data_IF_830305590167
#
_entry.id   IF_830305590167
#
_cell.length_a   1.000
_cell.length_b   1.000
_cell.length_c   1.000
_cell.angle_alpha   90.00
_cell.angle_beta   90.00
_cell.angle_gamma   90.00
#
_symmetry.space_group_name_H-M   'P 1'
#
loop_
_entity.id
_entity.type
_entity.pdbx_description
1 polymer ?
#
# COMPACT_ATOMS: atom_id res chain seq x y z
N UNK A 1 -12.77 10.32 90.53
CA UNK A 1 -12.59 11.60 90.16
C UNK A 1 -11.58 12.33 90.06
N UNK A 2 -10.80 12.67 89.13
CA UNK A 2 -9.75 13.74 89.14
C UNK A 2 -7.77 13.02 88.83
N UNK A 3 -7.39 13.73 88.54
CA UNK A 3 -6.06 13.99 88.36
C UNK A 3 -5.34 13.40 87.46
N UNK A 4 -4.89 13.42 86.46
CA UNK A 4 -3.30 13.94 86.09
C UNK A 4 -2.50 13.35 85.64
N UNK A 5 -1.49 13.07 84.80
CA UNK A 5 -0.81 13.71 83.90
C UNK A 5 0.56 12.96 83.53
N UNK A 6 1.22 13.32 82.74
CA UNK A 6 2.01 12.82 81.13
C UNK A 6 3.73 12.42 81.89
N UNK A 7 4.07 11.45 80.48
CA UNK A 7 5.40 11.14 80.28
C UNK A 7 5.78 11.24 79.19
N UNK A 8 6.83 11.67 79.14
CA UNK A 8 7.50 12.88 77.84
C UNK A 8 8.71 11.70 77.72
N UNK A 9 8.70 11.79 76.26
CA UNK A 9 9.77 11.79 75.39
C UNK A 9 10.05 11.98 74.53
N UNK A 10 11.48 12.75 74.37
CA UNK A 10 11.42 14.17 73.32
C UNK A 10 13.64 13.56 72.59
N UNK A 11 13.39 13.33 71.49
CA UNK A 11 14.76 13.47 71.40
C UNK A 11 14.39 14.05 69.79
N UNK A 12 14.93 15.86 69.34
CA UNK A 12 16.00 16.16 69.34
C UNK A 12 17.13 15.61 68.26
N UNK A 13 17.26 16.35 67.56
CA UNK A 13 18.04 17.76 66.68
C UNK A 13 18.40 17.64 65.13
N UNK A 14 17.92 18.46 64.53
CA UNK A 14 18.86 19.15 63.36
C UNK A 14 20.03 18.87 62.94
N UNK A 15 19.15 19.10 61.19
CA UNK A 15 20.30 19.54 60.59
C UNK A 15 21.57 19.70 60.16
N UNK A 16 22.24 19.55 59.47
CA UNK A 16 23.57 20.27 59.01
C UNK A 16 23.90 19.64 57.61
N UNK A 17 24.13 20.11 56.05
CA UNK A 17 24.60 19.58 55.01
C UNK A 17 26.28 19.83 55.15
N UNK A 18 27.18 19.63 54.12
CA UNK A 18 26.92 19.17 52.65
C UNK A 18 28.34 18.26 52.53
N UNK A 19 28.71 16.91 51.46
CA UNK A 19 29.64 16.91 50.38
C UNK A 19 28.95 15.74 49.56
N UNK A 20 28.91 16.31 48.53
CA UNK A 20 30.35 16.16 47.10
C UNK A 20 30.18 14.75 46.76
N UNK A 21 30.01 14.52 45.26
CA UNK A 21 30.03 13.45 44.09
C UNK A 21 28.94 11.85 44.63
N UNK A 22 28.75 11.35 43.62
CA UNK A 22 28.69 11.08 42.01
C UNK A 22 27.67 11.21 41.03
N UNK A 23 27.32 12.31 40.25
CA UNK A 23 27.13 11.36 38.56
C UNK A 23 26.06 10.35 38.74
N UNK A 24 24.99 10.61 38.08
CA UNK A 24 24.15 9.81 37.00
C UNK A 24 23.39 11.18 36.29
N UNK A 25 23.62 11.77 35.19
CA UNK A 25 23.09 13.12 34.63
C UNK A 25 21.40 11.97 34.24
N UNK A 26 20.62 12.79 34.40
CA UNK A 26 19.71 12.87 33.31
C UNK A 26 19.25 14.07 33.17
N UNK A 27 19.41 14.39 31.93
CA UNK A 27 19.15 15.79 31.29
C UNK A 27 17.78 16.49 31.27
N UNK A 28 17.42 17.33 31.98
CA UNK A 28 16.49 18.38 31.38
C UNK A 28 17.02 19.00 30.09
N UNK A 29 16.02 18.81 29.02
CA UNK A 29 16.53 19.80 27.93
C UNK A 29 15.18 20.05 27.06
N UNK A 30 14.98 21.22 27.73
CA UNK A 30 13.93 22.49 27.43
C UNK A 30 12.84 22.00 26.02
N UNK A 31 11.44 22.53 25.57
CA UNK A 31 10.93 23.08 24.63
C UNK A 31 11.31 23.53 23.58
N UNK A 32 10.90 23.30 22.55
CA UNK A 32 10.13 24.50 21.14
C UNK A 32 9.81 24.47 20.30
N UNK A 33 8.88 24.45 19.44
CA UNK A 33 8.72 25.11 18.31
C UNK A 33 8.99 24.23 16.71
N UNK A 34 7.62 23.71 16.20
CA UNK A 34 7.53 24.38 15.11
C UNK A 34 6.40 23.84 14.49
N UNK A 35 5.16 24.59 14.22
CA UNK A 35 4.53 24.48 13.30
C UNK A 35 4.65 23.39 11.92
N UNK A 36 2.99 22.95 11.91
CA UNK A 36 2.39 22.56 10.50
C UNK A 36 2.24 21.35 10.14
N UNK A 37 0.82 20.53 10.57
CA UNK A 37 0.91 19.73 9.87
C UNK A 37 -1.06 20.01 10.07
N UNK A 38 -0.91 19.76 8.47
CA UNK A 38 -2.73 19.49 8.01
C UNK A 38 -3.41 18.19 8.42
N UNK A 39 -4.27 18.57 9.45
CA UNK A 39 -5.60 17.74 10.20
C UNK A 39 -6.27 17.12 8.73
N UNK A 40 -5.71 15.64 8.85
CA UNK A 40 -6.50 14.31 8.07
C UNK A 40 -6.19 13.46 8.87
N UNK A 41 -6.77 12.91 9.79
CA UNK A 41 -6.28 11.68 10.69
C UNK A 41 -6.82 12.04 12.45
N UNK A 42 -7.67 11.61 12.65
CA UNK A 42 -8.16 11.81 13.37
C UNK A 42 -8.25 10.67 14.42
N UNK A 43 -7.18 10.43 14.92
CA UNK A 43 -6.82 9.40 16.28
C UNK A 43 -7.88 8.39 16.69
N UNK A 44 -7.31 6.75 16.11
CA UNK A 44 -7.92 5.76 17.13
C UNK A 44 -7.01 5.60 17.97
N UNK A 45 -6.72 6.52 18.91
CA UNK A 45 -5.94 5.84 19.97
C UNK A 45 -7.33 5.26 21.50
N UNK A 46 -6.97 4.01 21.36
CA UNK A 46 -7.47 3.14 22.43
C UNK A 46 -8.97 3.78 23.86
N UNK A 47 -9.85 3.19 23.17
CA UNK A 47 -11.32 3.85 24.33
C UNK A 47 -10.86 2.94 25.53
N UNK A 48 -11.11 3.91 26.46
CA UNK A 48 -11.26 2.86 27.68
C UNK A 48 -12.15 2.27 28.17
N UNK A 49 -12.34 1.31 28.41
CA UNK A 49 -14.38 0.51 28.65
C UNK A 49 -13.68 -0.24 30.01
N UNK A 50 -13.66 0.18 30.81
CA UNK A 50 -13.75 -0.45 32.43
C UNK A 50 -14.54 -1.80 32.43
N UNK A 51 -15.81 -1.96 31.90
CA UNK A 51 -16.61 -3.61 32.31
C UNK A 51 -16.95 -3.91 31.02
N UNK A 52 -16.52 -4.65 30.06
CA UNK A 52 -17.06 -5.25 29.02
C UNK A 52 -16.67 -6.53 28.97
N UNK A 53 -17.12 -7.69 29.45
CA UNK A 53 -16.62 -8.88 29.00
C UNK A 53 -15.74 -9.25 27.72
N UNK A 54 -14.68 -10.37 27.85
CA UNK A 54 -14.01 -10.01 26.73
C UNK A 54 -14.34 -11.55 25.86
N UNK A 55 -15.16 -11.66 24.51
CA UNK A 55 -15.67 -12.15 23.77
C UNK A 55 -14.81 -11.55 22.47
N UNK A 56 -12.92 -11.66 22.58
CA UNK A 56 -12.64 -11.26 21.13
C UNK A 56 -12.84 -12.05 19.90
N UNK A 57 -13.64 -11.81 19.40
CA UNK A 57 -13.38 -12.62 18.18
C UNK A 57 -14.34 -11.90 17.05
N UNK A 58 -14.32 -10.36 17.13
CA UNK A 58 -15.41 -9.73 15.41
C UNK A 58 -14.67 -8.04 15.57
N UNK A 59 -14.81 -7.44 14.65
CA UNK A 59 -14.29 -6.43 14.30
C UNK A 59 -16.11 -5.93 14.51
N UNK A 60 -16.62 -5.04 15.12
CA UNK A 60 -18.01 -4.41 15.50
C UNK A 60 -18.39 -4.11 14.37
N UNK A 61 -20.41 -4.18 14.31
CA UNK A 61 -20.54 -3.49 12.93
C UNK A 61 -20.46 -1.84 13.09
N UNK A 62 -20.76 -1.53 14.23
CA UNK A 62 -19.72 0.06 13.86
C UNK A 62 -18.40 0.23 13.45
N UNK A 63 -17.69 -0.82 13.65
CA UNK A 63 -15.91 -0.49 13.13
C UNK A 63 -16.52 -0.50 11.37
N UNK A 64 -17.07 -1.91 11.12
CA UNK A 64 -17.48 -2.62 9.98
C UNK A 64 -17.86 -0.96 8.91
N UNK A 65 -18.77 -0.75 9.71
CA UNK A 65 -19.58 0.18 9.05
C UNK A 65 -18.29 1.65 8.70
N UNK A 66 -17.58 2.12 9.64
CA UNK A 66 -17.05 2.86 9.59
C UNK A 66 -15.73 3.09 8.77
N UNK A 67 -15.11 1.41 8.65
CA UNK A 67 -14.08 1.03 7.71
C UNK A 67 -14.52 0.99 6.10
N UNK A 68 -15.93 0.91 5.97
CA UNK A 68 -16.65 0.65 4.42
C UNK A 68 -16.97 2.23 4.20
N UNK A 69 -17.18 3.44 5.10
CA UNK A 69 -17.22 4.38 4.71
C UNK A 69 -16.24 5.42 4.64
N UNK A 70 -15.35 5.01 5.53
CA UNK A 70 -13.24 5.88 5.47
C UNK A 70 -13.00 5.33 3.83
N UNK A 71 -13.03 3.99 3.37
CA UNK A 71 -12.62 3.45 2.24
C UNK A 71 -13.72 3.83 1.14
N UNK A 72 -14.49 4.57 1.25
CA UNK A 72 -15.54 4.75 -0.04
C UNK A 72 -15.35 6.28 -0.03
N UNK A 73 -14.87 6.96 1.07
CA UNK A 73 -14.73 8.43 0.94
C UNK A 73 -13.14 8.51 0.69
N UNK A 74 -12.36 7.79 0.15
CA UNK A 74 -10.91 7.51 -0.43
C UNK A 74 -11.18 7.71 -2.11
N UNK A 75 -10.92 8.63 -2.34
CA UNK A 75 -10.40 8.88 -4.22
C UNK A 75 -9.77 7.97 -4.63
N UNK A 76 -8.23 8.34 -4.27
CA UNK A 76 -7.37 7.40 -4.39
C UNK A 76 -6.31 7.03 -3.24
N UNK A 77 -5.77 6.10 -2.76
CA UNK A 77 -4.50 5.90 -1.99
C UNK A 77 -3.35 6.82 -2.94
N UNK A 78 -2.36 7.73 -2.34
CA UNK A 78 -1.28 8.13 -2.62
C UNK A 78 -0.32 6.62 -2.54
N UNK A 79 0.19 5.97 -3.56
CA UNK A 79 1.53 5.25 -3.05
C UNK A 79 2.73 5.50 -3.67
N UNK A 80 4.04 5.20 -3.21
CA UNK A 80 5.47 5.38 -2.90
C UNK A 80 5.71 4.52 -4.33
N UNK A 81 6.06 5.05 -5.54
CA UNK A 81 7.09 4.55 -6.91
C UNK A 81 8.30 3.95 -5.68
N UNK A 82 8.74 2.81 -6.68
CA UNK A 82 9.85 2.51 -6.56
C UNK A 82 10.78 3.26 -6.98
N UNK A 83 12.17 3.63 -6.50
CA UNK A 83 12.78 4.65 -6.60
C UNK A 83 13.91 3.80 -8.74
N UNK A 84 14.28 4.50 -8.98
CA UNK A 84 14.80 3.84 -10.50
C UNK A 84 16.00 3.08 -9.99
N UNK A 85 16.80 3.15 -8.92
CA UNK A 85 17.67 2.29 -8.99
C UNK A 85 17.92 0.85 -8.05
N UNK A 86 16.19 1.16 -7.37
CA UNK A 86 15.39 -0.17 -6.88
C UNK A 86 14.79 -1.21 -7.62
N UNK A 87 14.60 -0.45 -8.33
CA UNK A 87 14.07 -1.46 -9.38
C UNK A 87 14.70 -2.64 -9.55
N UNK A 88 15.80 -2.89 -9.83
CA UNK A 88 16.11 -4.61 -10.18
C UNK A 88 15.98 -5.49 -8.61
N UNK A 89 16.25 -5.08 -7.75
CA UNK A 89 15.79 -5.62 -6.52
C UNK A 89 14.60 -5.50 -6.15
N UNK A 90 13.45 -4.49 -6.57
CA UNK A 90 12.09 -4.58 -6.64
C UNK A 90 11.97 -6.06 -7.47
N UNK A 91 11.90 -6.00 -8.72
CA UNK A 91 11.89 -7.12 -9.57
C UNK A 91 12.14 -8.39 -8.91
N UNK A 92 13.58 -8.65 -8.75
CA UNK A 92 13.54 -9.46 -7.53
C UNK A 92 12.97 -10.15 -6.53
N UNK A 93 12.39 -9.13 -5.81
CA UNK A 93 11.86 -9.77 -5.19
C UNK A 93 9.97 -10.04 -5.17
N UNK A 94 9.51 -9.86 -6.10
CA UNK A 94 8.34 -9.76 -6.86
C UNK A 94 8.64 -11.37 -6.99
N UNK A 95 9.07 -12.35 -7.18
CA UNK A 95 9.19 -13.73 -7.31
C UNK A 95 8.32 -14.13 -8.71
N UNK A 96 8.65 -13.35 -9.29
CA UNK A 96 7.90 -13.46 -10.59
C UNK A 96 8.50 -14.58 -11.46
N UNK A 97 7.57 -15.61 -12.73
CA UNK A 97 8.24 -16.19 -13.53
C UNK A 97 9.75 -15.21 -14.82
N UNK A 98 10.42 -16.11 -15.22
CA UNK A 98 11.14 -15.88 -16.11
C UNK A 98 10.46 -14.64 -17.22
N UNK A 99 9.15 -15.55 -17.49
CA UNK A 99 8.63 -14.76 -18.72
C UNK A 99 8.17 -13.34 -18.25
N UNK A 100 7.17 -13.30 -16.90
CA UNK A 100 6.15 -12.14 -16.65
C UNK A 100 7.71 -11.19 -16.18
N UNK A 101 8.69 -11.70 -15.49
CA UNK A 101 10.00 -10.58 -15.18
C UNK A 101 10.72 -10.10 -16.58
N UNK A 102 10.59 -10.40 -17.52
CA UNK A 102 10.75 -10.42 -18.87
C UNK A 102 9.55 -8.85 -19.21
N UNK A 103 8.76 -9.57 -18.97
CA UNK A 103 7.95 -8.73 -19.95
C UNK A 103 7.44 -7.21 -18.80
N UNK A 104 7.05 -7.58 -17.78
CA UNK A 104 7.59 -6.34 -16.80
C UNK A 104 8.30 -5.13 -16.76
N UNK A 105 9.59 -5.88 -16.79
CA UNK A 105 10.60 -5.35 -17.04
C UNK A 105 11.18 -3.79 -18.52
N UNK A 106 10.58 -4.93 -19.33
CA UNK A 106 10.30 -4.00 -20.44
C UNK A 106 9.41 -2.78 -20.79
N UNK A 107 8.24 -2.91 -19.89
CA UNK A 107 7.03 -2.20 -19.41
C UNK A 107 7.35 -0.72 -19.13
N UNK A 108 8.27 -1.62 -17.94
CA UNK A 108 8.72 -0.53 -17.25
C UNK A 108 10.40 0.65 -17.74
N UNK A 109 10.97 -0.29 -18.56
CA UNK A 109 12.10 0.52 -19.29
C UNK A 109 10.84 1.48 -20.29
N UNK A 110 10.30 0.99 -21.18
CA UNK A 110 9.78 1.77 -22.02
C UNK A 110 8.66 2.95 -21.91
N UNK A 111 8.35 2.71 -20.28
CA UNK A 111 7.38 3.97 -19.52
C UNK A 111 8.40 5.04 -19.09
N UNK A 112 9.87 4.30 -18.83
CA UNK A 112 10.86 5.79 -18.14
C UNK A 112 11.40 6.55 -19.72
N UNK A 113 11.56 5.89 -21.13
CA UNK A 113 11.68 6.29 -21.82
C UNK A 113 10.79 6.86 -22.74
N UNK A 114 9.55 7.06 -22.87
CA UNK A 114 8.70 8.28 -23.16
C UNK A 114 8.37 9.46 -22.06
N UNK A 115 8.96 9.08 -20.61
CA UNK A 115 8.93 10.14 -19.72
C UNK A 115 10.13 11.13 -19.87
N UNK A 116 11.56 10.34 -20.33
CA UNK A 116 12.23 11.48 -20.85
C UNK A 116 11.77 12.59 -21.69
N UNK A 117 11.27 11.82 -23.02
CA UNK A 117 11.42 12.21 -24.13
C UNK A 117 10.34 13.40 -24.05
N UNK A 118 8.88 13.55 -23.37
CA UNK A 118 7.62 14.47 -23.33
C UNK A 118 8.30 15.34 -22.08
N UNK A 119 9.51 15.13 -21.46
CA UNK A 119 9.66 16.60 -20.42
C UNK A 119 11.48 17.20 -21.67
N UNK A 120 11.47 16.97 -22.62
CA UNK A 120 12.04 17.76 -23.75
C UNK A 120 12.10 18.60 -24.61
N UNK A 121 10.26 17.65 -24.92
CA UNK A 121 9.41 18.22 -25.87
C UNK A 121 8.81 19.52 -25.55
N UNK A 122 8.79 20.20 -24.31
CA UNK A 122 8.04 20.87 -23.83
C UNK A 122 8.98 23.11 -24.22
N UNK A 123 9.63 22.60 -24.97
CA UNK A 123 10.52 24.27 -25.61
C UNK A 123 9.57 24.62 -26.93
N UNK A 124 8.45 25.77 -27.12
CA UNK A 124 8.01 25.57 -28.64
C UNK A 124 8.95 26.77 -28.82
N UNK A 125 10.08 26.52 -29.62
CA UNK A 125 10.72 27.33 -30.68
C UNK A 125 9.06 27.55 -31.93
N UNK A 126 8.74 28.36 -31.51
CA UNK A 126 8.11 29.31 -32.38
C UNK A 126 8.87 29.70 -33.55
N UNK A 127 9.02 28.64 -35.14
CA UNK A 127 8.55 28.58 -35.65
C UNK A 127 8.03 27.57 -36.90
N UNK A 128 6.85 27.93 -36.91
CA UNK A 128 6.09 26.52 -38.09
C UNK A 128 6.09 27.57 -39.25
N UNK A 129 6.95 27.20 -40.30
CA UNK A 129 6.81 27.79 -41.98
C UNK A 129 6.13 26.64 -42.24
N UNK A 130 5.11 27.56 -43.01
CA UNK A 130 4.13 26.66 -44.31
C UNK A 130 5.15 25.44 -44.76
N UNK A 131 3.89 24.53 -45.05
CA UNK A 131 4.39 23.61 -46.04
C UNK A 131 2.88 22.70 -46.36
N UNK A 132 2.25 22.85 -47.04
CA UNK A 132 0.99 21.91 -47.93
C UNK A 132 1.69 21.72 -49.63
N UNK A 133 1.79 20.41 -50.19
CA UNK A 133 0.81 19.87 -50.64
C UNK A 133 0.82 18.54 -50.13
N UNK A 134 -0.77 18.08 -50.24
CA UNK A 134 -1.49 17.29 -51.18
C UNK A 134 -0.90 16.19 -52.12
N UNK A 135 -0.83 15.08 -52.25
CA UNK A 135 -1.24 13.99 -53.34
C UNK A 135 -1.72 12.88 -52.65
N UNK A 136 -2.78 12.39 -52.92
CA UNK A 136 -3.30 10.37 -53.10
C UNK A 136 -2.96 10.57 -54.81
N UNK A 137 -3.03 9.53 -55.17
CA UNK A 137 -3.34 8.17 -54.77
C UNK A 137 -2.85 7.03 -55.43
N UNK A 138 -3.13 5.64 -55.06
CA UNK A 138 -3.09 4.57 -55.91
C UNK A 138 -3.05 3.44 -55.22
N UNK A 139 -4.56 2.63 -54.66
CA UNK A 139 -4.57 1.17 -53.79
C UNK A 139 -4.60 0.35 -55.46
N UNK A 140 -4.01 -0.50 -55.80
CA UNK A 140 -4.07 -1.89 -56.26
C UNK A 140 -4.72 -2.96 -55.73
N UNK A 141 -5.22 -3.79 -56.55
CA UNK A 141 -6.11 -5.23 -55.78
C UNK A 141 -4.93 -5.93 -56.27
N UNK A 142 -4.58 -6.80 -55.62
CA UNK A 142 -4.80 -8.22 -56.02
C UNK A 142 -5.16 -9.20 -54.91
N UNK A 143 -6.15 -9.97 -55.21
CA UNK A 143 -6.95 -11.10 -54.83
C UNK A 143 -5.72 -12.51 -54.98
N UNK A 144 -5.56 -13.20 -53.69
CA UNK A 144 -4.99 -14.29 -53.71
C UNK A 144 -5.99 -15.49 -52.53
N UNK A 145 -6.95 -16.34 -52.88
CA UNK A 145 -6.84 -17.67 -53.06
C UNK A 145 -6.73 -18.17 -51.94
N UNK A 146 -8.01 -18.56 -51.21
CA UNK A 146 -7.95 -19.80 -50.47
C UNK A 146 -7.65 -20.98 -51.08
N UNK A 147 -6.99 -22.13 -50.30
CA UNK A 147 -7.97 -23.43 -50.24
C UNK A 147 -7.46 -23.69 -48.72
N UNK A 148 -8.39 -24.98 -48.19
CA UNK A 148 -8.78 -25.22 -47.04
C UNK A 148 -7.24 -26.39 -46.65
N UNK A 149 -8.07 -26.74 -45.16
CA UNK A 149 -7.47 -28.07 -44.61
C UNK A 149 -6.17 -28.87 -44.08
N UNK A 150 -6.50 -28.27 -42.53
CA UNK A 150 -6.07 -29.60 -41.70
C UNK A 150 -6.81 -29.29 -40.56
N UNK A 151 -8.16 -30.02 -40.01
CA UNK A 151 -8.51 -30.62 -38.63
C UNK A 151 -6.74 -31.32 -38.45
N UNK A 152 -6.61 -30.80 -37.40
CA UNK A 152 -5.70 -31.91 -36.26
C UNK A 152 -5.77 -31.61 -34.72
N UNK A 153 -6.11 -32.66 -34.39
CA UNK A 153 -6.54 -32.67 -32.62
C UNK A 153 -5.12 -31.62 -32.20
N UNK A 154 -5.63 -31.08 -31.18
CA UNK A 154 -4.93 -30.66 -30.45
C UNK A 154 -5.68 -30.29 -28.47
N UNK A 155 -5.06 -30.71 -27.42
CA UNK A 155 -5.20 -31.34 -26.29
C UNK A 155 -5.75 -29.77 -26.05
N UNK A 156 -6.52 -29.39 -24.30
CA UNK A 156 -6.95 -28.36 -24.03
C UNK A 156 -5.34 -27.66 -23.65
N UNK A 157 -4.81 -26.49 -24.00
CA UNK A 157 -3.87 -25.92 -23.57
C UNK A 157 -4.31 -25.25 -22.33
N UNK A 158 -3.61 -25.25 -20.95
CA UNK A 158 -3.74 -23.75 -20.25
C UNK A 158 -3.80 -22.83 -20.35
N UNK A 159 -4.61 -21.88 -19.94
CA UNK A 159 -5.55 -20.48 -20.27
C UNK A 159 -3.79 -19.89 -20.27
N UNK A 160 -3.36 -20.08 -21.17
CA UNK A 160 -2.68 -18.42 -21.05
C UNK A 160 -3.05 -17.31 -20.83
N UNK A 161 -3.11 -16.42 -20.02
CA UNK A 161 -3.16 -15.37 -19.61
C UNK A 161 -2.94 -14.17 -20.61
N UNK A 162 -3.08 -14.27 -21.47
CA UNK A 162 -3.43 -12.78 -22.51
C UNK A 162 -3.59 -12.15 -22.01
N UNK A 163 -3.39 -10.73 -21.48
CA UNK A 163 -3.31 -9.25 -21.47
C UNK A 163 -2.48 -8.32 -21.93
N UNK A 164 -1.72 -8.78 -22.68
CA UNK A 164 -0.26 -8.04 -23.98
C UNK A 164 -2.16 -7.27 -24.62
N UNK A 165 -1.80 -5.56 -24.29
CA UNK A 165 -2.63 -5.23 -25.06
C UNK A 165 -3.11 -4.03 -24.04
N UNK A 166 -1.82 -2.66 -23.85
CA UNK A 166 -2.59 -1.40 -23.35
C UNK A 166 -1.33 -0.72 -24.35
N UNK A 167 -1.12 0.42 -24.68
CA UNK A 167 0.07 1.39 -24.22
C UNK A 167 0.02 1.72 -22.81
N UNK A 168 0.60 0.61 -21.61
CA UNK A 168 0.47 0.64 -20.29
C UNK A 168 1.72 1.32 -20.07
N UNK A 169 1.72 2.35 -19.32
CA UNK A 169 2.65 3.17 -18.54
C UNK A 169 2.76 2.20 -17.15
N UNK A 170 3.49 1.39 -16.99
CA UNK A 170 3.50 0.50 -15.54
C UNK A 170 4.45 1.19 -15.09
N UNK A 171 4.36 1.45 -13.79
CA UNK A 171 5.25 1.83 -12.49
C UNK A 171 5.35 0.99 -11.22
N UNK A 172 6.27 0.73 -10.86
CA UNK A 172 6.23 -0.24 -9.84
C UNK A 172 6.02 0.65 -8.50
N UNK A 173 5.41 0.32 -7.52
CA UNK A 173 5.22 0.77 -5.97
C UNK A 173 5.16 -0.30 -5.12
N UNK A 174 5.89 0.48 -3.83
CA UNK A 174 5.92 -0.08 -2.79
C UNK A 174 4.76 -0.29 -1.90
N UNK A 175 4.23 -1.40 -1.77
CA UNK A 175 3.13 -1.71 -1.09
C UNK A 175 3.12 -2.75 0.64
N UNK A 176 2.52 -2.24 1.86
CA UNK A 176 2.76 -3.13 2.82
C UNK A 176 1.34 -3.68 2.96
N UNK A 177 1.13 -4.41 3.06
CA UNK A 177 0.33 -5.35 3.56
C UNK A 177 0.03 -5.85 5.09
N UNK A 178 -1.02 -5.71 6.09
CA UNK A 178 -1.05 -5.97 7.21
C UNK A 178 -2.20 -6.69 7.83
N UNK A 179 -2.57 -6.97 8.99
CA UNK A 179 -3.32 -7.45 9.51
C UNK A 179 -3.93 -5.91 10.48
N UNK A 180 -5.28 -5.68 10.27
CA UNK A 180 -5.44 -4.67 11.34
C UNK A 180 -6.28 -5.08 13.12
N UNK A 181 -6.49 -5.87 12.98
CA UNK A 181 -6.76 -6.59 14.41
C UNK A 181 -6.49 -7.73 14.72
N UNK A 182 -6.73 -9.00 14.96
CA UNK A 182 -6.03 -10.11 15.63
C UNK A 182 -5.88 -10.70 14.52
N UNK A 183 -4.21 -11.06 14.23
CA UNK A 183 -3.72 -12.07 13.49
C UNK A 183 -4.17 -13.42 13.76
N UNK A 184 -4.90 -14.20 13.05
CA UNK A 184 -5.72 -15.03 12.71
C UNK A 184 -5.51 -16.23 11.59
N UNK A 185 -4.67 -15.79 10.92
CA UNK A 185 -4.61 -16.39 9.66
C UNK A 185 -4.63 -16.26 8.52
N UNK A 186 -5.57 -14.96 8.39
CA UNK A 186 -5.88 -14.18 7.12
C UNK A 186 -4.73 -14.01 5.70
N UNK A 187 -5.78 -14.75 4.81
CA UNK A 187 -5.02 -14.42 3.46
C UNK A 187 -5.81 -13.92 2.27
N UNK A 188 -5.49 -13.09 1.95
CA UNK A 188 -5.30 -12.06 0.74
C UNK A 188 -4.71 -12.25 -0.98
N UNK A 189 -5.15 -11.77 -1.59
CA UNK A 189 -4.44 -12.30 -3.10
C UNK A 189 -4.73 -10.96 -3.65
N UNK A 190 -3.19 -10.18 -4.20
CA UNK A 190 -3.38 -8.94 -4.79
C UNK A 190 -3.29 -8.92 -6.16
N UNK A 191 -3.83 -8.66 -6.94
CA UNK A 191 -3.88 -9.05 -8.60
C UNK A 191 -3.60 -7.22 -9.30
N UNK A 192 -2.77 -7.25 -9.98
CA UNK A 192 -2.58 -5.67 -10.62
C UNK A 192 -2.06 -6.31 -12.41
N UNK A 193 -1.97 -5.11 -13.14
CA UNK A 193 -1.37 -5.27 -14.03
C UNK A 193 -0.50 -6.84 -14.55
N UNK A 194 -1.50 -8.06 -14.38
CA UNK A 194 -1.08 -9.38 -14.60
C UNK A 194 0.03 -10.27 -13.84
N UNK A 195 0.18 -9.08 -12.76
CA UNK A 195 0.55 -9.89 -11.20
C UNK A 195 -0.39 -9.98 -10.37
N UNK A 196 0.18 -11.47 -9.94
CA UNK A 196 -0.49 -11.89 -8.97
C UNK A 196 0.19 -12.48 -7.54
N UNK A 197 -0.19 -11.89 -6.54
CA UNK A 197 0.56 -12.57 -5.36
C UNK A 197 -0.11 -12.88 -3.70
N UNK A 198 -0.54 -14.38 -3.30
CA UNK A 198 -0.65 -14.26 -2.25
C UNK A 198 -0.41 -14.39 -1.15
N UNK A 199 -0.76 -13.56 -0.04
CA UNK A 199 0.02 -13.17 0.75
C UNK A 199 -0.43 -13.45 2.32
N UNK A 200 -0.09 -13.61 2.99
CA UNK A 200 -1.15 -13.95 4.62
C UNK A 200 -0.97 -13.03 5.58
N UNK A 201 -1.90 -12.23 6.26
CA UNK A 201 -1.76 -10.94 6.82
C UNK A 201 -1.15 -11.70 7.90
N UNK A 202 -0.45 -10.54 8.88
CA UNK A 202 -0.20 -10.45 10.25
C UNK A 202 0.22 -8.92 10.67
N UNK A 203 0.33 -8.95 11.90
CA UNK A 203 0.50 -7.64 12.62
C UNK A 203 1.55 -6.51 12.29
N UNK A 204 2.69 -7.34 11.80
CA UNK A 204 4.02 -6.47 11.28
C UNK A 204 3.83 -6.27 9.87
N UNK A 205 2.94 -7.06 9.17
CA UNK A 205 2.75 -6.77 7.69
C UNK A 205 3.94 -6.94 6.93
N UNK A 206 3.45 -7.39 5.71
CA UNK A 206 4.81 -7.48 4.46
C UNK A 206 4.89 -6.35 3.39
N UNK A 207 5.61 -6.12 3.43
CA UNK A 207 6.38 -4.84 2.31
C UNK A 207 7.28 -5.56 0.91
N UNK A 208 6.14 -5.36 -0.21
CA UNK A 208 6.78 -5.51 -1.42
C UNK A 208 6.17 -4.55 -2.56
N UNK A 209 6.84 -4.94 -3.39
CA UNK A 209 6.70 -3.95 -5.17
C UNK A 209 5.62 -4.65 -5.93
N UNK A 210 5.15 -3.82 -6.34
CA UNK A 210 3.88 -4.24 -6.78
C UNK A 210 3.91 -3.37 -8.49
N UNK A 211 3.57 -4.24 -9.46
CA UNK A 211 3.64 -3.50 -10.69
C UNK A 211 2.20 -2.11 -10.95
N UNK A 212 1.72 -1.07 -10.84
CA UNK A 212 0.83 -0.16 -11.27
C UNK A 212 0.26 -0.10 -12.41
N UNK A 213 -0.65 -0.88 -13.20
CA UNK A 213 -1.13 0.19 -14.83
C UNK A 213 -1.67 1.63 -14.51
N UNK A 214 -1.43 2.49 -15.91
CA UNK A 214 -1.81 3.48 -16.03
C UNK A 214 -3.34 3.98 -15.87
N UNK A 215 -4.05 2.71 -15.36
CA UNK A 215 -5.60 2.95 -15.18
C UNK A 215 -5.07 2.85 -13.48
N UNK A 216 -4.18 2.87 -12.87
CA UNK A 216 -4.22 3.27 -11.33
C UNK A 216 -5.11 1.79 -10.54
N UNK A 217 -5.35 1.05 -11.17
CA UNK A 217 -6.22 0.09 -9.86
C UNK A 217 -5.52 -1.21 -9.72
N UNK A 218 -5.90 -1.25 -8.56
CA UNK A 218 -5.14 -2.79 -8.05
C UNK A 218 -6.49 -3.88 -7.57
N UNK A 219 -6.83 -4.78 -7.74
CA UNK A 219 -7.64 -5.61 -6.93
C UNK A 219 -6.88 -6.26 -6.08
N UNK A 220 -7.43 -6.13 -4.59
CA UNK A 220 -7.74 -7.54 -3.81
C UNK A 220 -8.54 -8.38 -3.25
N UNK A 221 -8.26 -9.65 -3.15
CA UNK A 221 -9.19 -10.66 -3.06
C UNK A 221 -8.92 -11.36 -1.85
N UNK A 222 -10.32 -11.64 -1.08
CA UNK A 222 -10.43 -11.78 0.04
C UNK A 222 -9.99 -13.77 -0.32
N UNK A 223 -9.15 -14.24 0.14
CA UNK A 223 -8.57 -16.03 0.13
C UNK A 223 -9.70 -17.22 1.18
N UNK A 224 -8.73 -16.38 2.49
CA UNK A 224 -8.74 -17.08 3.38
C UNK A 224 -9.68 -16.22 4.32
N UNK A 225 -10.38 -15.98 5.33
CA UNK A 225 -10.45 -16.29 6.65
C UNK A 225 -10.28 -16.71 7.56
N UNK A 226 -9.39 -16.22 8.84
CA UNK A 226 -8.64 -16.87 9.73
C UNK A 226 -9.48 -18.03 10.37
N UNK A 227 -10.03 -17.15 11.57
CA UNK A 227 -10.47 -17.94 12.82
C UNK A 227 -12.11 -17.41 13.06
N UNK A 228 -12.44 -16.05 11.87
CA UNK A 228 -13.69 -16.12 11.43
C UNK A 228 -13.58 -14.57 11.17
N UNK A 229 -14.84 -14.23 11.36
CA UNK A 229 -15.15 -12.52 11.84
C UNK A 229 -15.22 -11.68 10.71
N UNK A 230 -14.30 -12.46 9.26
CA UNK A 230 -14.19 -11.71 8.19
C UNK A 230 -12.44 -11.15 7.90
N UNK A 231 -11.92 -11.13 6.81
CA UNK A 231 -10.64 -10.76 6.72
C UNK A 231 -10.89 -9.32 6.96
N UNK A 232 -9.52 -8.52 7.92
CA UNK A 232 -9.24 -7.24 8.18
C UNK A 232 -7.95 -6.99 7.45
N UNK A 233 -7.59 -5.83 6.50
CA UNK A 233 -6.40 -5.07 5.50
C UNK A 233 -6.21 -4.36 5.79
N UNK A 234 -5.07 -4.26 6.06
CA UNK A 234 -4.64 -2.59 6.00
C UNK A 234 -3.49 -2.38 4.86
N UNK A 235 -3.64 -1.55 3.87
CA UNK A 235 -2.51 -1.41 3.08
C UNK A 235 -2.02 0.03 3.07
N UNK A 236 -0.96 0.36 2.84
CA UNK A 236 0.12 1.31 2.99
C UNK A 236 1.51 1.29 1.73
N UNK A 237 1.85 2.55 1.60
CA UNK A 237 2.71 3.00 0.84
C UNK A 237 3.17 3.83 1.23
N UNK A 238 4.54 4.39 1.72
CA UNK A 238 5.30 5.03 1.50
C UNK A 238 4.92 6.06 3.08
N UNK A 239 4.78 6.98 3.33
CA UNK A 239 3.24 7.68 4.14
C UNK A 239 1.95 7.61 4.15
N UNK A 240 1.33 7.30 2.92
CA UNK A 240 0.07 7.09 2.70
C UNK A 240 -0.22 5.86 3.53
N UNK A 241 -1.55 5.64 4.19
CA UNK A 241 -2.16 3.81 4.50
C UNK A 241 -3.87 4.25 4.57
N UNK A 242 -4.19 2.90 4.28
CA UNK A 242 -5.37 2.90 4.47
C UNK A 242 -6.02 1.42 4.92
N UNK A 243 -7.26 0.98 5.84
CA UNK A 243 -8.08 0.39 5.64
C UNK A 243 -8.80 0.23 5.20
N UNK A 244 -9.10 -1.12 4.67
CA UNK A 244 -10.06 -1.60 4.06
C UNK A 244 -11.35 -1.91 4.88
N UNK A 245 -12.50 -1.80 3.91
CA UNK A 245 -13.58 -3.07 4.65
C UNK A 245 -13.42 -4.11 4.88
N UNK A 246 -13.60 -4.67 6.06
CA UNK A 246 -13.80 -6.44 6.19
C UNK A 246 -14.41 -6.93 5.06
N UNK A 247 -13.44 -8.08 4.66
CA UNK A 247 -13.94 -8.71 3.16
C UNK A 247 -14.52 -9.92 3.77
N UNK A 248 -15.28 -10.65 3.38
CA UNK A 248 -15.23 -11.71 2.97
C UNK A 248 -14.33 -12.98 2.02
N UNK A 249 -14.33 -13.99 2.30
CA UNK A 249 -13.74 -14.82 1.24
C UNK A 249 -14.43 -14.82 -0.25
N UNK A 250 -13.48 -14.45 -1.33
CA UNK A 250 -14.45 -14.01 -2.66
C UNK A 250 -14.26 -13.20 -2.91
N UNK A 251 -14.72 -12.30 -1.82
CA UNK A 251 -14.83 -10.79 -2.02
C UNK A 251 -13.36 -10.04 -2.64
N UNK A 252 -14.00 -9.12 -3.35
CA UNK A 252 -12.50 -8.47 -4.57
C UNK A 252 -13.31 -7.18 -4.23
N UNK A 253 -11.90 -6.44 -3.59
CA UNK A 253 -12.12 -4.81 -3.29
C UNK A 253 -11.10 -4.41 -4.88
N UNK A 254 -11.23 -2.88 -5.36
CA UNK A 254 -10.79 -2.17 -5.93
C UNK A 254 -10.42 -1.34 -5.57
N UNK A 255 -9.23 -0.89 -5.72
CA UNK A 255 -8.69 0.18 -5.15
C UNK A 255 -7.99 0.87 -6.56
N UNK A 256 -8.21 2.22 -6.08
CA UNK A 256 -7.82 3.55 -7.00
C UNK A 256 -6.49 3.75 -6.28
N UNK A 257 -5.35 4.06 -6.74
CA UNK A 257 -4.02 4.74 -6.61
C UNK A 257 -3.47 5.41 -7.34
N UNK A 258 -2.63 6.64 -6.98
CA UNK A 258 -2.18 7.26 -7.49
C UNK A 258 -0.48 7.37 -7.25
N UNK A 259 0.24 7.16 -7.95
CA UNK A 259 1.89 6.72 -7.92
C UNK A 259 1.79 8.69 -7.88
N UNK A 260 3.00 9.13 -6.22
CA UNK A 260 3.86 10.20 -5.85
C UNK A 260 5.23 10.08 -6.78
#
# INVERSE_FOLDING_TARGET
>A
MGLEKPDVQRGSKADTEPKLSSIFAKSFLAAALLSGLIVAGAFYTSGNTLFAAYSGDSVSDSDRNARAEAFNSMQFLQISKVEANDIPAAIDAMHLSPANRIEITREVEASRSTQSADSHASSPAASRELAKPDARPVQEVADHVAPASSAALAAPAPAAAGASGDGSRLTLAWVRLWDTDVEDGDVVRIESAGYSRTVTLTNHGVTFAVPVPASGQIRITGLRDGDGGGITVGLASGAAQAVLPVMSVGQVLTLNVRTR
#
